data_IF_896280876030
#
_entry.id   IF_896280876030
#
_cell.length_a   1.000
_cell.length_b   1.000
_cell.length_c   1.000
_cell.angle_alpha   90.00
_cell.angle_beta   90.00
_cell.angle_gamma   90.00
#
_symmetry.space_group_name_H-M   'P 1'
#
loop_
_entity.id
_entity.type
_entity.pdbx_description
1 polymer ?
#
# COMPACT_ATOMS: atom_id res chain seq x y z
N UNK A 1 3.06 -31.76 -8.98
CA UNK A 1 3.37 -31.80 -7.21
C UNK A 1 2.68 -30.57 -6.94
N UNK A 2 2.11 -30.47 -6.04
CA UNK A 2 1.33 -29.47 -5.83
C UNK A 2 1.89 -28.60 -4.28
N UNK A 3 2.68 -27.58 -4.72
CA UNK A 3 3.90 -26.91 -3.53
C UNK A 3 2.60 -26.94 -2.02
N UNK A 4 2.69 -27.64 -1.13
CA UNK A 4 2.22 -27.30 0.04
C UNK A 4 2.54 -26.31 0.82
N UNK A 5 1.71 -25.25 1.26
CA UNK A 5 1.62 -23.88 1.65
C UNK A 5 3.22 -23.99 2.72
N UNK A 6 3.31 -22.38 2.68
CA UNK A 6 4.45 -22.79 3.37
C UNK A 6 4.21 -22.40 5.35
N UNK A 7 4.40 -22.93 5.83
CA UNK A 7 4.35 -22.54 7.26
C UNK A 7 5.59 -22.32 8.15
N UNK A 8 5.26 -21.56 9.75
CA UNK A 8 6.07 -21.81 10.53
C UNK A 8 6.88 -23.30 11.00
N UNK A 9 8.04 -22.91 11.33
CA UNK A 9 8.67 -24.25 11.31
C UNK A 9 9.40 -25.18 10.08
N UNK A 10 9.31 -24.23 9.02
CA UNK A 10 9.37 -25.08 8.00
C UNK A 10 11.01 -24.94 7.79
N UNK A 11 11.77 -25.20 6.69
CA UNK A 11 12.92 -25.28 6.34
C UNK A 11 12.73 -25.17 4.47
N UNK A 12 13.45 -23.79 3.85
CA UNK A 12 13.29 -23.86 2.55
C UNK A 12 14.79 -23.55 1.91
N UNK A 13 15.55 -24.53 1.51
CA UNK A 13 16.82 -24.21 1.78
C UNK A 13 17.57 -24.12 2.80
N UNK A 14 18.65 -22.90 3.06
CA UNK A 14 19.01 -22.59 3.92
C UNK A 14 18.20 -21.58 5.03
N UNK A 15 17.17 -21.62 4.80
CA UNK A 15 16.03 -20.81 5.59
C UNK A 15 15.39 -21.44 6.16
N UNK A 16 15.48 -21.64 7.66
CA UNK A 16 14.59 -21.56 8.85
C UNK A 16 12.79 -20.66 8.93
N UNK A 17 11.93 -20.61 8.97
CA UNK A 17 10.61 -20.01 8.81
C UNK A 17 10.07 -19.63 10.56
N UNK A 18 10.40 -18.78 10.64
CA UNK A 18 10.36 -18.54 12.80
C UNK A 18 9.20 -17.57 12.88
N UNK A 19 8.76 -16.73 11.57
CA UNK A 19 7.20 -16.47 11.98
C UNK A 19 6.82 -15.74 10.63
N UNK A 20 5.50 -15.44 10.73
CA UNK A 20 4.50 -14.66 9.55
C UNK A 20 4.74 -13.26 10.27
N UNK A 21 5.18 -12.29 8.98
CA UNK A 21 5.47 -11.14 9.30
C UNK A 21 3.75 -10.26 8.70
N UNK A 22 3.93 -10.65 7.69
CA UNK A 22 2.43 -10.08 6.92
C UNK A 22 1.74 -10.98 5.72
N UNK A 23 0.64 -10.67 5.34
CA UNK A 23 -0.19 -11.17 4.23
C UNK A 23 -0.44 -9.77 3.38
N UNK A 24 -0.24 -10.04 2.00
CA UNK A 24 -0.43 -8.87 1.15
C UNK A 24 -0.78 -9.61 -0.31
N UNK A 25 -1.39 -8.50 -0.92
CA UNK A 25 -2.18 -9.24 -2.47
C UNK A 25 -0.84 -9.44 -3.23
N UNK A 26 0.65 -9.51 -2.90
CA UNK A 26 1.45 -10.15 -3.83
C UNK A 26 2.01 -11.63 -3.35
N UNK A 27 1.52 -11.56 -1.99
CA UNK A 27 2.11 -13.29 -1.42
C UNK A 27 2.33 -13.28 0.46
N UNK A 28 3.16 -13.60 0.83
CA UNK A 28 3.28 -13.86 2.50
C UNK A 28 5.01 -13.02 2.74
N UNK A 29 4.66 -13.08 3.67
CA UNK A 29 6.31 -12.38 3.82
C UNK A 29 6.48 -13.02 5.27
N UNK A 30 7.73 -13.68 5.33
CA UNK A 30 8.01 -14.60 7.42
C UNK A 30 8.82 -13.55 7.29
N UNK A 31 9.30 -13.31 8.59
CA UNK A 31 10.92 -13.62 9.55
C UNK A 31 11.60 -14.94 9.41
N UNK A 32 13.16 -15.34 8.75
CA UNK A 32 13.44 -16.34 8.45
C UNK A 32 14.80 -16.22 9.10
N UNK A 33 15.43 -17.31 9.76
CA UNK A 33 16.29 -17.84 9.96
C UNK A 33 17.53 -18.03 9.00
N UNK A 34 18.69 -17.97 8.33
CA UNK A 34 19.57 -18.65 7.63
C UNK A 34 19.73 -19.34 8.41
N UNK A 35 20.01 -21.25 8.27
CA UNK A 35 21.09 -21.88 9.40
C UNK A 35 22.37 -21.54 9.18
N UNK A 36 23.16 -21.33 8.40
CA UNK A 36 24.41 -21.21 7.95
C UNK A 36 25.13 -20.06 8.95
N UNK A 37 24.54 -18.74 8.63
CA UNK A 37 25.15 -17.39 8.61
C UNK A 37 24.42 -17.09 10.33
N UNK A 38 23.49 -17.58 10.69
CA UNK A 38 22.47 -17.32 12.14
C UNK A 38 21.64 -16.28 11.76
N UNK A 39 21.47 -15.30 10.37
CA UNK A 39 20.95 -14.31 10.59
C UNK A 39 19.55 -14.39 10.12
N UNK A 40 18.81 -13.18 10.65
CA UNK A 40 17.33 -13.04 10.78
C UNK A 40 17.24 -12.30 9.34
N UNK A 41 16.71 -12.82 8.75
CA UNK A 41 15.93 -11.99 7.62
C UNK A 41 14.58 -11.98 7.18
N UNK A 42 14.20 -11.24 6.07
CA UNK A 42 12.77 -11.28 5.97
C UNK A 42 12.92 -12.30 4.57
N UNK A 43 11.55 -13.27 4.16
CA UNK A 43 11.73 -13.45 3.30
C UNK A 43 10.12 -13.42 2.37
N UNK A 44 10.33 -12.82 1.52
CA UNK A 44 8.76 -12.78 0.76
C UNK A 44 8.68 -13.80 -0.31
N UNK A 45 7.19 -14.04 -0.41
CA UNK A 45 7.00 -15.74 -1.40
C UNK A 45 5.56 -14.95 -1.71
N UNK A 46 6.34 -14.92 -3.12
CA UNK A 46 5.45 -14.50 -4.15
C UNK A 46 4.36 -15.56 -4.83
N UNK A 47 3.06 -15.15 -4.79
CA UNK A 47 2.08 -16.36 -5.62
C UNK A 47 2.49 -17.13 -6.31
N UNK A 48 1.62 -18.09 -6.77
CA UNK A 48 2.75 -19.16 -7.92
C UNK A 48 1.85 -19.19 -9.15
N UNK A 49 1.03 -18.08 -9.22
CA UNK A 49 0.67 -17.63 -10.92
C UNK A 49 1.72 -17.00 -11.69
N UNK A 50 2.75 -16.85 -11.19
CA UNK A 50 4.04 -15.83 -11.57
C UNK A 50 4.28 -17.07 -13.24
N UNK A 51 4.02 -18.55 -13.05
CA UNK A 51 3.84 -19.68 -14.22
C UNK A 51 2.94 -19.57 -15.15
N UNK A 52 1.84 -18.81 -15.12
CA UNK A 52 0.54 -18.74 -15.67
C UNK A 52 0.94 -17.76 -16.71
N UNK A 53 1.66 -16.86 -17.12
CA UNK A 53 2.15 -15.43 -17.71
C UNK A 53 3.66 -15.58 -17.73
N UNK A 54 3.87 -16.08 -18.84
CA UNK A 54 5.51 -16.12 -18.97
C UNK A 54 5.78 -14.03 -18.86
N UNK A 55 5.35 -13.81 -19.27
CA UNK A 55 5.22 -12.33 -19.33
C UNK A 55 5.60 -11.60 -18.06
N UNK A 56 4.53 -11.77 -17.05
CA UNK A 56 4.78 -11.37 -15.62
C UNK A 56 6.53 -11.90 -15.10
N UNK A 57 6.47 -13.18 -15.18
CA UNK A 57 7.53 -13.50 -14.73
C UNK A 57 8.97 -13.17 -15.14
N UNK A 58 8.98 -12.22 -16.36
CA UNK A 58 10.02 -12.11 -16.91
C UNK A 58 10.03 -10.59 -16.28
N UNK A 59 8.94 -9.86 -16.45
CA UNK A 59 8.68 -8.58 -15.89
C UNK A 59 9.34 -8.11 -14.42
N UNK A 60 8.73 -9.62 -13.25
CA UNK A 60 9.25 -9.83 -12.17
C UNK A 60 10.27 -9.87 -12.38
N UNK A 61 11.42 -10.79 -12.55
CA UNK A 61 13.01 -10.70 -12.95
C UNK A 61 13.48 -9.67 -13.01
N UNK A 62 13.46 -8.77 -13.87
CA UNK A 62 13.95 -7.81 -14.17
C UNK A 62 13.64 -6.59 -13.47
N UNK A 63 12.43 -6.41 -12.81
CA UNK A 63 12.01 -5.57 -11.71
C UNK A 63 13.02 -6.09 -10.13
N UNK A 64 13.22 -7.82 -9.91
CA UNK A 64 14.27 -8.08 -9.07
C UNK A 64 15.55 -7.43 -8.81
N UNK A 65 15.52 -7.03 -10.28
CA UNK A 65 17.27 -7.15 -10.59
C UNK A 65 17.66 -5.41 -10.66
N UNK A 66 16.44 -4.79 -10.95
CA UNK A 66 16.87 -2.95 -10.58
C UNK A 66 17.24 -2.63 -9.06
N UNK A 67 16.09 -3.87 -8.41
CA UNK A 67 15.60 -3.05 -6.58
C UNK A 67 17.35 -4.01 -6.19
N UNK A 68 17.73 -4.81 -6.75
CA UNK A 68 19.40 -5.03 -5.99
C UNK A 68 19.94 -4.46 -6.55
N UNK A 69 20.13 -3.50 -7.53
CA UNK A 69 21.43 -2.44 -7.45
C UNK A 69 21.02 -1.42 -6.07
N UNK A 70 19.85 -1.13 -5.61
CA UNK A 70 19.83 -0.32 -4.55
C UNK A 70 20.64 -0.62 -2.95
N UNK A 71 21.17 0.08 -2.99
CA UNK A 71 22.40 -0.46 -1.65
C UNK A 71 22.10 1.44 -0.99
N UNK A 72 21.04 1.65 0.13
CA UNK A 72 20.96 2.46 0.75
C UNK A 72 20.74 2.57 2.22
N UNK A 73 21.04 3.35 3.51
CA UNK A 73 20.84 3.27 4.81
C UNK A 73 19.24 3.24 4.81
N UNK A 74 18.61 4.05 4.36
CA UNK A 74 16.82 4.05 4.32
C UNK A 74 16.05 2.99 3.09
N UNK A 75 16.73 2.49 2.56
CA UNK A 75 16.23 1.11 1.79
C UNK A 75 15.93 -0.02 2.59
N UNK A 76 15.58 -0.92 2.98
CA UNK A 76 15.85 -2.31 3.44
C UNK A 76 16.19 -3.42 1.74
N UNK A 77 17.80 -3.32 2.35
CA UNK A 77 18.52 -4.31 1.09
C UNK A 77 17.88 -5.82 0.65
N UNK A 78 17.82 -5.80 -0.32
CA UNK A 78 17.31 -7.60 -0.93
C UNK A 78 19.02 -8.30 -0.95
N UNK A 79 19.12 -9.14 -0.11
CA UNK A 79 20.08 -10.03 -0.04
C UNK A 79 20.35 -11.37 -1.32
N UNK A 80 18.99 -11.68 -1.58
CA UNK A 80 19.12 -12.99 -2.52
C UNK A 80 17.78 -13.28 -3.22
N UNK A 81 17.16 -13.42 -4.31
CA UNK A 81 15.98 -14.33 -4.69
C UNK A 81 16.20 -15.73 -5.30
N UNK A 82 15.39 -16.42 -4.62
CA UNK A 82 15.41 -17.34 -4.67
C UNK A 82 13.99 -18.41 -5.79
N UNK A 83 14.42 -19.75 -6.00
CA UNK A 83 13.89 -20.62 -6.90
C UNK A 83 13.31 -21.64 -5.50
N UNK A 84 11.92 -21.79 -5.59
CA UNK A 84 11.58 -23.08 -4.62
C UNK A 84 10.24 -23.75 -5.18
N UNK A 85 10.27 -24.86 -6.37
CA UNK A 85 9.65 -25.66 -7.03
C UNK A 85 8.96 -23.99 -8.02
N UNK A 86 7.81 -24.09 -7.93
CA UNK A 86 6.93 -22.56 -8.91
C UNK A 86 7.39 -21.44 -8.10
N UNK A 87 7.25 -21.49 -6.94
CA UNK A 87 7.95 -20.47 -6.32
C UNK A 87 9.08 -19.48 -6.41
N UNK A 88 9.27 -18.00 -6.26
CA UNK A 88 10.02 -17.19 -6.39
C UNK A 88 9.87 -16.53 -4.71
N UNK A 89 10.89 -16.74 -4.36
CA UNK A 89 11.44 -16.27 -2.97
C UNK A 89 12.41 -15.06 -3.11
N UNK A 90 12.26 -13.84 -2.54
CA UNK A 90 12.98 -12.79 -2.10
C UNK A 90 13.51 -12.37 -0.99
N UNK A 91 14.46 -12.15 -0.63
CA UNK A 91 15.59 -12.57 0.87
C UNK A 91 16.09 -11.37 1.05
N UNK A 92 15.40 -10.57 1.52
CA UNK A 92 15.97 -9.18 2.20
C UNK A 92 16.21 -8.77 3.83
N UNK A 93 16.82 -7.65 3.77
CA UNK A 93 17.24 -7.24 5.38
C UNK A 93 15.72 -7.14 6.30
N UNK A 94 15.92 -8.40 7.18
CA UNK A 94 14.95 -7.96 8.04
C UNK A 94 15.11 -6.74 9.20
N UNK A 95 14.15 -5.89 8.95
CA UNK A 95 13.75 -4.42 9.83
C UNK A 95 13.42 -4.56 11.07
N UNK A 96 14.34 -4.36 12.36
CA UNK A 96 13.13 -4.48 13.79
C UNK A 96 12.86 -3.24 13.33
N UNK A 97 12.12 -3.04 13.49
CA UNK A 97 11.17 -1.58 13.41
C UNK A 97 9.40 -2.30 13.42
N UNK A 98 8.84 -1.02 13.60
CA UNK A 98 7.51 -0.89 13.28
C UNK A 98 7.18 -0.06 11.88
N UNK A 99 6.05 -0.53 10.92
CA UNK A 99 5.22 0.31 9.96
C UNK A 99 4.79 1.83 10.90
N UNK A 100 4.98 2.66 9.62
CA UNK A 100 5.01 3.79 10.19
C UNK A 100 3.39 4.26 10.92
N UNK A 101 2.41 3.38 10.15
CA UNK A 101 1.04 3.30 10.49
C UNK A 101 0.75 2.77 11.99
N UNK A 102 1.51 2.22 12.47
CA UNK A 102 1.73 1.22 13.89
C UNK A 102 2.04 1.93 14.60
N UNK A 103 2.83 3.16 14.51
CA UNK A 103 3.64 3.97 15.54
C UNK A 103 2.66 4.46 16.35
N UNK A 104 2.85 4.37 17.74
CA UNK A 104 2.04 4.53 18.53
C UNK A 104 2.02 6.37 18.72
N UNK A 105 1.12 6.50 18.19
CA UNK A 105 0.71 7.98 18.74
C UNK A 105 0.54 8.16 20.23
N UNK A 106 1.94 8.52 20.60
CA UNK A 106 2.27 8.70 22.14
C UNK A 106 1.00 9.63 22.56
N UNK A 107 0.47 9.96 22.08
CA UNK A 107 -0.99 10.66 22.44
C UNK A 107 -2.20 10.19 22.01
N UNK A 108 -2.53 8.72 22.27
CA UNK A 108 -3.52 8.33 22.18
C UNK A 108 -3.93 8.69 23.55
N UNK A 109 -2.87 8.50 24.71
CA UNK A 109 -3.70 9.06 25.84
C UNK A 109 -3.48 10.73 26.62
N UNK A 110 -3.17 11.23 25.60
CA UNK A 110 -3.20 12.59 25.44
C UNK A 110 -3.91 13.49 24.06
N UNK A 111 -4.92 14.22 24.15
CA UNK A 111 -5.16 15.07 22.76
C UNK A 111 -4.27 16.12 22.63
N UNK A 112 -2.30 15.77 22.30
CA UNK A 112 -1.91 16.23 21.68
C UNK A 112 -1.50 16.03 20.34
N UNK A 113 -1.70 16.76 19.73
CA UNK A 113 -1.36 16.77 17.82
C UNK A 113 -0.01 16.13 17.79
N UNK A 114 0.02 15.31 16.69
CA UNK A 114 1.19 14.58 16.23
C UNK A 114 2.16 15.53 16.18
N UNK A 115 3.51 15.62 16.77
CA UNK A 115 4.71 16.30 16.55
C UNK A 115 4.95 16.57 15.11
N UNK A 116 4.55 17.77 14.37
CA UNK A 116 5.34 18.01 12.74
C UNK A 116 6.66 17.80 12.86
N UNK A 117 7.52 17.89 13.81
CA UNK A 117 8.83 17.40 13.37
C UNK A 117 9.27 16.46 13.19
N UNK A 118 8.58 15.52 14.32
CA UNK A 118 9.07 13.59 13.91
C UNK A 118 8.44 13.63 12.27
N UNK A 119 7.33 13.72 12.29
CA UNK A 119 6.77 13.31 10.75
C UNK A 119 7.90 14.11 9.99
N UNK A 120 8.68 15.14 9.64
CA UNK A 120 9.12 16.07 8.76
C UNK A 120 10.73 14.98 8.32
N UNK A 121 10.57 14.86 9.93
CA UNK A 121 12.31 14.05 9.91
C UNK A 121 12.18 12.64 9.49
N UNK A 122 10.93 12.08 9.86
CA UNK A 122 10.92 10.66 8.61
C UNK A 122 10.87 10.68 7.71
N UNK A 123 10.00 11.50 6.98
CA UNK A 123 9.43 11.90 5.38
C UNK A 123 10.90 12.21 4.56
N UNK A 124 11.97 13.15 5.33
CA UNK A 124 12.80 13.22 4.99
C UNK A 124 13.81 12.24 4.59
N UNK A 125 14.31 11.03 5.99
CA UNK A 125 14.82 10.56 5.04
C UNK A 125 13.82 9.41 4.10
N UNK A 126 12.84 9.18 3.78
CA UNK A 126 12.23 8.71 3.06
C UNK A 126 12.64 9.03 1.36
N UNK A 127 12.65 10.60 1.92
CA UNK A 127 12.57 11.08 0.14
C UNK A 127 14.38 11.08 -0.18
N UNK A 128 15.09 10.98 0.99
CA UNK A 128 16.41 10.69 0.67
C UNK A 128 16.76 9.18 -0.45
N UNK A 129 15.70 7.93 0.19
CA UNK A 129 15.71 6.66 -0.26
C UNK A 129 15.14 6.63 -1.57
N UNK A 130 13.92 7.69 -1.98
CA UNK A 130 13.85 7.98 -2.98
C UNK A 130 14.42 8.70 -4.45
N UNK A 131 14.95 9.46 -3.36
CA UNK A 131 15.94 10.56 -4.84
C UNK A 131 17.05 9.30 -5.40
N UNK A 132 17.56 8.82 -3.83
CA UNK A 132 18.44 7.73 -4.58
C UNK A 132 18.00 6.82 -5.80
N UNK A 133 16.70 6.27 -5.60
CA UNK A 133 16.17 4.96 -5.87
C UNK A 133 16.04 6.38 -7.34
N UNK A 134 15.54 7.00 -7.98
CA UNK A 134 15.24 8.03 -8.67
C UNK A 134 16.21 7.86 -9.70
N UNK A 135 17.51 8.32 -9.43
CA UNK A 135 18.69 8.77 -10.03
C UNK A 135 18.64 7.30 -10.64
N UNK A 136 18.40 6.17 -10.17
CA UNK A 136 19.10 4.88 -10.58
C UNK A 136 17.89 3.99 -11.59
N UNK A 137 16.71 5.46 -12.04
CA UNK A 137 15.87 4.99 -12.91
C UNK A 137 14.97 4.07 -12.13
N UNK A 138 14.62 3.71 -10.77
CA UNK A 138 13.77 3.06 -10.02
C UNK A 138 12.53 3.70 -9.68
N UNK A 139 11.53 3.61 -9.74
CA UNK A 139 10.48 4.09 -9.31
C UNK A 139 9.62 3.27 -8.10
N UNK A 140 8.99 3.89 -6.89
CA UNK A 140 8.58 3.03 -5.69
C UNK A 140 7.25 2.38 -6.46
N UNK A 141 5.99 3.37 -6.60
CA UNK A 141 5.33 3.03 -7.35
C UNK A 141 4.05 2.40 -5.66
N UNK A 142 4.57 2.61 -4.99
CA UNK A 142 3.46 2.17 -3.84
C UNK A 142 4.06 2.65 -2.02
N UNK A 143 4.05 3.96 -2.19
CA UNK A 143 4.82 4.47 -1.04
C UNK A 143 3.51 4.90 -0.08
N UNK A 144 3.60 3.81 0.75
CA UNK A 144 2.43 4.54 1.52
C UNK A 144 3.02 3.88 3.64
N UNK A 145 2.25 4.40 4.75
CA UNK A 145 3.04 4.39 5.66
C UNK A 145 3.24 2.89 6.44
N UNK A 146 2.56 1.53 5.67
CA UNK A 146 2.73 0.44 6.05
C UNK A 146 4.15 -0.02 5.36
N UNK A 147 4.86 0.80 4.13
CA UNK A 147 5.91 0.09 3.61
C UNK A 147 7.38 1.33 3.82
N UNK A 148 6.81 2.04 5.22
CA UNK A 148 7.90 2.54 5.98
C UNK A 148 7.98 1.99 7.36
N UNK A 149 8.57 1.67 7.30
CA UNK A 149 9.45 0.81 8.55
C UNK A 149 10.40 1.89 9.50
N UNK A 150 9.77 1.87 10.80
CA UNK A 150 10.72 3.20 11.45
C UNK A 150 11.54 2.04 12.58
N UNK A 151 12.71 2.37 12.96
CA UNK A 151 13.38 1.24 13.91
C UNK A 151 13.06 2.15 14.98
N UNK A 152 13.47 1.72 16.45
CA UNK A 152 13.73 2.09 17.89
C UNK A 152 14.61 3.78 17.79
N UNK A 153 15.58 3.89 16.94
CA UNK A 153 16.87 4.63 17.19
C UNK A 153 16.21 5.96 15.57
N UNK A 154 14.93 5.78 15.76
CA UNK A 154 14.18 6.56 14.68
C UNK A 154 14.49 6.52 12.77
N UNK A 155 15.29 5.85 12.51
CA UNK A 155 16.11 5.30 11.70
C UNK A 155 14.90 4.75 10.80
N UNK A 156 14.27 4.89 9.28
CA UNK A 156 13.09 5.17 8.33
C UNK A 156 13.66 3.63 7.94
N UNK A 157 13.45 2.98 7.16
CA UNK A 157 13.46 1.56 6.24
C UNK A 157 12.47 1.61 5.42
N UNK A 158 12.41 2.12 4.05
CA UNK A 158 11.07 2.30 2.95
C UNK A 158 11.80 0.49 2.20
N UNK A 159 10.41 -0.02 2.33
CA UNK A 159 10.98 -1.39 2.14
C UNK A 159 9.24 -1.56 0.73
N UNK A 160 9.50 -2.93 -0.05
CA UNK A 160 8.58 -2.39 -0.63
C UNK A 160 8.11 -2.35 -2.26
N UNK A 161 9.66 -1.73 -2.42
CA UNK A 161 9.68 -1.21 -3.93
C UNK A 161 8.55 -1.81 -5.05
N UNK A 162 7.71 -1.38 -5.38
CA UNK A 162 6.42 -1.79 -6.32
C UNK A 162 6.76 -2.79 -7.62
N UNK A 163 7.54 -3.77 -7.29
CA UNK A 163 7.49 -5.07 -7.69
C UNK A 163 6.54 -5.36 -9.22
N UNK A 164 5.39 -5.03 -8.68
CA UNK A 164 4.31 -5.05 -9.76
C UNK A 164 3.37 -4.48 -9.87
N UNK A 165 3.44 -3.42 -9.35
CA UNK A 165 2.70 -2.15 -9.67
C UNK A 165 2.77 -1.16 -11.15
N UNK A 166 2.61 -1.99 -11.79
CA UNK A 166 2.43 -0.90 -13.40
C UNK A 166 1.70 -0.20 -13.74
N UNK A 167 1.45 0.50 -14.53
CA UNK A 167 -0.18 1.24 -15.03
C UNK A 167 -0.81 -0.05 -16.39
N UNK A 168 -1.76 -0.21 -15.74
CA UNK A 168 -2.62 -1.10 -17.10
C UNK A 168 -2.46 -2.87 -16.23
N UNK A 169 -1.64 -2.61 -15.16
CA UNK A 169 -1.95 -4.06 -14.63
C UNK A 169 -3.26 -4.52 -14.29
N UNK A 170 -4.15 -5.47 -14.60
CA UNK A 170 -4.94 -5.94 -14.42
C UNK A 170 -5.40 -6.16 -12.71
N UNK A 171 -4.03 -6.79 -11.94
CA UNK A 171 -4.23 -6.64 -10.28
C UNK A 171 -4.19 -5.40 -9.44
N UNK A 172 -4.08 -4.03 -10.22
CA UNK A 172 -4.41 -2.57 -9.56
C UNK A 172 -6.24 -2.53 -9.87
N UNK A 173 -7.05 -3.46 -10.33
CA UNK A 173 -8.44 -3.99 -10.45
C UNK A 173 -8.64 -4.93 -9.54
N UNK A 174 -8.25 -5.99 -9.82
CA UNK A 174 -8.93 -7.44 -9.58
C UNK A 174 -8.79 -7.71 -7.87
N UNK A 175 -9.40 -8.48 -7.68
CA UNK A 175 -9.88 -9.30 -6.32
C UNK A 175 -8.04 -9.47 -5.38
N UNK A 176 -7.91 -9.02 -4.69
CA UNK A 176 -6.51 -8.85 -3.64
C UNK A 176 -5.93 -7.66 -3.69
N UNK A 177 -6.33 -6.59 -4.38
CA UNK A 177 -5.98 -5.20 -4.05
C UNK A 177 -6.46 -4.35 -2.44
N UNK A 178 -5.60 -4.49 -1.68
CA UNK A 178 -5.71 -4.12 -0.31
C UNK A 178 -6.32 -2.73 -0.99
N UNK A 179 -7.22 -2.38 -0.14
CA UNK A 179 -8.23 -0.90 -0.29
C UNK A 179 -7.01 -0.18 0.49
N UNK A 180 -6.29 -0.28 1.45
CA UNK A 180 -5.14 0.44 1.58
C UNK A 180 -4.50 1.22 0.99
N UNK A 181 -3.51 0.49 -0.48
CA UNK A 181 -3.26 1.16 -1.34
C UNK A 181 -3.60 2.18 -1.89
N UNK A 182 -4.82 2.17 -2.39
CA UNK A 182 -5.55 2.86 -3.21
C UNK A 182 -5.60 4.76 -2.60
N UNK A 183 -5.47 4.71 -1.09
CA UNK A 183 -5.80 5.88 -0.76
C UNK A 183 -4.12 6.83 -0.81
N UNK A 184 -2.98 6.10 -1.01
CA UNK A 184 -1.61 6.74 -1.71
C UNK A 184 -1.41 6.83 -3.47
N UNK A 185 -1.95 6.19 -3.93
CA UNK A 185 -2.08 6.10 -5.29
C UNK A 185 -2.40 7.76 -6.31
N UNK A 186 -1.09 7.94 -7.16
CA UNK A 186 -1.06 9.24 -7.53
C UNK A 186 -2.24 9.04 -8.87
N UNK A 187 -3.15 10.35 -9.08
CA UNK A 187 -4.17 10.63 -10.05
C UNK A 187 -4.00 9.74 -11.33
N UNK A 188 -2.26 9.75 -11.90
CA UNK A 188 -1.51 9.38 -13.15
C UNK A 188 -1.89 7.88 -12.74
N UNK A 189 -1.55 6.96 -11.73
CA UNK A 189 -1.74 6.06 -11.45
C UNK A 189 -3.18 5.51 -11.98
N UNK A 190 -3.86 6.20 -11.37
CA UNK A 190 -5.33 5.65 -11.16
C UNK A 190 -5.91 6.01 -13.05
N UNK A 191 -5.42 6.90 -13.29
CA UNK A 191 -5.65 6.86 -15.19
C UNK A 191 -5.01 5.97 -15.77
N UNK A 192 -3.97 5.47 -14.89
CA UNK A 192 -3.17 3.99 -16.33
C UNK A 192 -2.50 5.48 -17.14
N UNK A 193 -2.18 6.21 -16.77
CA UNK A 193 -0.91 6.98 -17.60
C UNK A 193 0.71 6.69 -16.87
N UNK A 194 1.64 6.77 -18.01
CA UNK A 194 2.88 6.92 -17.89
C UNK A 194 3.24 7.38 -16.13
N UNK A 195 3.72 6.55 -15.50
CA UNK A 195 4.39 6.88 -13.95
C UNK A 195 5.65 7.35 -14.13
N UNK A 196 6.30 8.06 -13.51
CA UNK A 196 7.40 8.66 -13.28
C UNK A 196 7.90 9.25 -11.69
N UNK A 197 9.08 9.83 -11.10
CA UNK A 197 9.33 10.09 -10.29
C UNK A 197 8.18 10.73 -9.46
N UNK A 198 7.76 11.52 -9.97
CA UNK A 198 6.45 12.66 -9.48
C UNK A 198 5.22 11.79 -8.96
N UNK A 199 4.76 10.45 -9.16
CA UNK A 199 3.43 10.03 -8.83
C UNK A 199 4.22 9.50 -7.20
N UNK A 200 5.73 9.23 -6.95
CA UNK A 200 6.17 9.05 -5.52
C UNK A 200 6.30 10.00 -4.57
N UNK A 201 6.00 10.83 -5.37
CA UNK A 201 6.28 12.65 -4.95
C UNK A 201 4.74 12.40 -4.21
N UNK A 202 3.99 12.79 -4.91
CA UNK A 202 2.48 12.91 -4.38
C UNK A 202 2.33 11.25 -3.34
N UNK A 203 2.21 10.31 -3.47
CA UNK A 203 2.13 9.49 -2.45
C UNK A 203 2.75 9.65 -1.15
N UNK A 204 4.19 10.23 -0.89
CA UNK A 204 4.73 10.96 -0.04
C UNK A 204 4.12 11.40 0.72
N UNK A 205 3.22 12.92 -0.17
CA UNK A 205 2.51 13.95 -0.11
C UNK A 205 1.36 13.26 1.04
N UNK A 206 0.34 12.60 0.67
CA UNK A 206 -0.67 12.15 1.11
C UNK A 206 -0.11 11.46 2.10
N UNK A 207 1.37 10.52 2.63
CA UNK A 207 1.76 9.74 4.20
C UNK A 207 1.99 11.10 5.20
N UNK A 208 2.43 12.32 4.29
CA UNK A 208 2.54 13.14 5.28
C UNK A 208 1.36 14.23 5.71
N UNK A 209 0.53 14.36 4.77
CA UNK A 209 -0.18 15.11 5.30
C UNK A 209 -1.17 14.23 6.45
N UNK A 210 -1.15 12.46 6.29
CA UNK A 210 -1.98 11.55 7.14
C UNK A 210 -1.39 11.37 8.11
N UNK A 211 0.40 11.39 8.63
CA UNK A 211 0.74 11.49 9.69
C UNK A 211 0.88 13.10 10.48
N UNK A 212 0.96 14.05 9.75
CA UNK A 212 0.77 15.81 10.12
C UNK A 212 -0.38 15.82 10.86
N UNK A 213 -1.75 15.15 9.97
CA UNK A 213 -3.13 15.83 10.60
C UNK A 213 -4.19 14.65 10.67
N UNK A 214 -3.50 13.48 11.06
CA UNK A 214 -4.28 12.29 11.52
C UNK A 214 -5.19 11.83 10.66
N UNK A 215 -5.46 12.72 9.37
CA UNK A 215 -6.17 12.07 8.35
C UNK A 215 -6.00 12.17 6.85
N UNK A 216 -6.91 10.93 6.15
CA UNK A 216 -6.32 10.96 4.87
C UNK A 216 -6.53 12.40 4.20
N UNK A 217 -6.08 12.88 3.15
CA UNK A 217 -6.25 14.28 2.05
C UNK A 217 -7.55 13.96 1.49
N UNK A 218 -7.93 12.38 1.34
CA UNK A 218 -8.98 12.19 0.44
C UNK A 218 -9.72 10.72 0.99
N UNK A 219 -11.18 10.79 1.07
CA UNK A 219 -11.78 9.72 1.58
C UNK A 219 -12.97 9.57 0.58
N UNK A 220 -13.45 8.28 1.07
CA UNK A 220 -14.47 7.92 0.20
C UNK A 220 -14.75 6.54 0.66
N UNK A 221 -16.36 5.80 0.60
CA UNK A 221 -17.00 5.32 1.03
C UNK A 221 -16.78 3.29 0.00
N UNK A 222 -16.30 4.04 -1.60
CA UNK A 222 -16.23 2.92 -2.29
C UNK A 222 -14.93 3.20 -2.76
N UNK A 223 -13.95 1.86 -3.72
CA UNK A 223 -13.06 2.31 -4.62
C UNK A 223 -13.38 3.19 -5.26
N UNK A 224 -14.23 3.20 -6.43
CA UNK A 224 -14.56 4.74 -6.99
C UNK A 224 -14.19 5.85 -6.50
N UNK A 225 -15.38 5.76 -5.30
CA UNK A 225 -15.16 7.01 -4.66
C UNK A 225 -13.99 7.65 -4.14
N UNK A 226 -13.04 7.15 -3.68
CA UNK A 226 -11.58 7.36 -3.40
C UNK A 226 -10.83 7.71 -4.93
N UNK A 227 -10.78 6.96 -6.33
CA UNK A 227 -10.10 7.34 -7.14
C UNK A 227 -10.84 8.29 -7.98
N UNK A 228 -12.26 8.57 -7.92
CA UNK A 228 -12.48 10.11 -8.39
C UNK A 228 -11.85 11.08 -7.43
N UNK A 229 -12.38 10.81 -5.77
CA UNK A 229 -11.82 12.17 -5.03
C UNK A 229 -10.32 12.00 -5.29
N UNK A 230 -8.83 11.33 -5.94
CA UNK A 230 -7.27 11.63 -5.98
C UNK A 230 -7.36 12.47 -7.25
N UNK A 231 -8.58 12.15 -8.45
CA UNK A 231 -8.20 12.33 -9.65
C UNK A 231 -9.25 14.20 -9.73
N UNK A 232 -9.96 14.30 -8.51
CA UNK A 232 -10.99 15.51 -8.59
C UNK A 232 -11.09 16.41 -7.12
N UNK A 233 -11.21 15.96 -5.80
CA UNK A 233 -11.16 16.65 -4.93
C UNK A 233 -10.00 17.24 -4.64
N UNK A 234 -10.10 18.81 -4.17
CA UNK A 234 -9.03 19.34 -3.62
C UNK A 234 -8.96 19.08 -1.81
N UNK A 235 -7.63 18.48 -1.56
CA UNK A 235 -7.91 18.45 -0.05
C UNK A 235 -8.26 19.57 0.95
N UNK A 236 -8.30 19.57 2.02
CA UNK A 236 -8.36 20.47 3.05
C UNK A 236 -7.02 20.83 2.91
N UNK A 237 -6.74 22.22 3.44
CA UNK A 237 -4.83 22.51 4.28
C UNK A 237 -5.05 22.10 5.28
N UNK A 238 -3.51 21.78 5.25
CA UNK A 238 -2.99 21.34 6.36
C UNK A 238 -3.66 21.85 7.67
N UNK A 239 -3.06 23.26 7.62
CA UNK A 239 -3.16 23.99 8.50
C UNK A 239 -4.81 24.97 9.06
N UNK A 240 -5.55 24.23 8.19
CA UNK A 240 -6.93 24.55 8.51
C UNK A 240 -7.24 23.58 9.63
N UNK A 241 -6.72 22.42 9.86
CA UNK A 241 -6.75 21.17 10.33
C UNK A 241 -6.07 20.96 11.60
N UNK A 242 -5.16 21.62 11.71
CA UNK A 242 -3.72 21.37 12.50
C UNK A 242 -3.13 23.63 12.38
N UNK A 243 -3.94 24.07 13.15
CA UNK A 243 -3.56 25.59 13.46
C UNK A 243 -1.75 25.90 13.59
N UNK A 244 -1.44 25.18 14.61
CA UNK A 244 0.03 24.67 15.42
C UNK A 244 0.82 24.57 14.10
N UNK A 245 1.12 24.06 12.82
CA UNK A 245 2.04 23.73 12.14
C UNK A 245 2.29 24.78 11.52
N UNK A 246 3.31 25.22 10.91
CA UNK A 246 3.84 26.23 9.74
C UNK A 246 3.15 26.08 8.58
N UNK A 247 2.67 27.42 8.22
CA UNK A 247 2.30 27.94 7.14
C UNK A 247 2.72 27.48 6.27
N UNK A 248 4.20 27.30 6.18
CA UNK A 248 4.97 27.13 4.57
C UNK A 248 4.97 25.15 4.68
N UNK A 249 4.97 24.82 5.85
CA UNK A 249 4.86 23.20 5.62
C UNK A 249 3.31 22.62 5.24
N UNK A 250 2.21 23.51 5.42
CA UNK A 250 0.89 23.38 4.82
C UNK A 250 1.21 23.62 3.59
N UNK A 251 1.90 24.63 2.61
CA UNK A 251 1.92 24.69 1.71
C UNK A 251 3.00 23.87 0.64
N UNK A 252 3.61 23.17 1.73
CA UNK A 252 4.75 22.31 1.09
C UNK A 252 3.82 20.90 0.93
N UNK A 253 2.91 20.58 1.54
CA UNK A 253 2.41 19.40 1.34
C UNK A 253 1.26 19.70 0.50
N UNK A 254 0.47 20.95 0.37
CA UNK A 254 -0.34 21.11 -0.71
C UNK A 254 0.06 20.89 -2.19
N UNK A 255 1.30 21.84 -2.11
CA UNK A 255 2.32 21.23 -3.68
C UNK A 255 2.24 19.84 -4.23
N UNK A 256 2.53 19.36 -3.24
CA UNK A 256 3.30 17.82 -3.36
C UNK A 256 1.43 17.32 -3.56
N UNK A 257 0.49 17.32 -3.46
CA UNK A 257 -0.61 16.82 -3.77
C UNK A 257 -1.20 17.17 -5.03
N UNK A 258 -0.81 18.23 -5.69
CA UNK A 258 -1.14 18.91 -6.62
C UNK A 258 -1.73 17.93 -7.86
N UNK A 259 -2.57 17.98 -8.78
CA UNK A 259 -3.72 16.57 -9.10
C UNK A 259 -2.25 16.44 -10.70
N UNK A 260 -1.41 17.65 -11.24
CA UNK A 260 -0.69 17.55 -12.60
C UNK A 260 0.89 17.60 -11.57
N UNK A 261 1.36 16.23 -12.35
CA UNK A 261 2.82 16.25 -12.12
C UNK A 261 3.95 17.54 -12.07
N UNK A 262 3.60 18.15 -13.10
CA UNK A 262 4.21 19.10 -13.54
C UNK A 262 3.96 20.60 -12.40
N UNK A 263 2.95 20.35 -11.71
CA UNK A 263 2.65 21.77 -10.36
C UNK A 263 3.48 20.70 -9.10
N UNK A 264 3.80 19.45 -9.11
CA UNK A 264 4.44 18.99 -7.96
C UNK A 264 6.09 19.54 -7.77
N UNK A 265 6.66 19.27 -7.05
CA UNK A 265 8.06 19.14 -6.55
C UNK A 265 8.69 18.46 -7.87
N UNK A 266 9.60 18.67 -8.85
CA UNK A 266 10.36 17.91 -9.93
C UNK A 266 11.22 16.74 -9.33
N UNK A 267 11.72 16.54 -8.29
CA UNK A 267 12.64 15.72 -7.41
C UNK A 267 12.49 15.31 -6.29
N UNK A 268 12.40 14.46 -5.79
CA UNK A 268 12.67 14.01 -4.50
C UNK A 268 13.43 14.88 -3.38
N UNK A 269 14.44 15.24 -3.95
CA UNK A 269 15.40 16.01 -3.05
C UNK A 269 14.98 17.38 -3.15
N UNK A 270 13.92 17.78 -3.81
CA UNK A 270 13.44 19.54 -3.84
C UNK A 270 12.29 19.42 -3.24
N UNK A 271 11.47 18.30 -2.92
CA UNK A 271 11.05 18.07 -1.45
C UNK A 271 11.36 18.08 -0.64
N UNK A 272 12.51 17.44 -0.21
CA UNK A 272 13.10 17.26 1.29
C UNK A 272 13.92 18.23 1.46
N UNK A 273 14.43 19.21 0.61
CA UNK A 273 15.00 20.46 0.59
C UNK A 273 14.07 21.52 0.89
N UNK A 274 13.02 21.81 0.04
CA UNK A 274 11.83 22.86 0.97
C UNK A 274 11.46 22.27 2.50
N UNK A 275 11.40 20.75 2.87
CA UNK A 275 11.04 20.45 4.19
C UNK A 275 12.23 20.82 4.91
N UNK A 276 13.41 20.66 4.61
CA UNK A 276 14.38 21.23 5.81
C UNK A 276 14.61 22.92 5.60
N UNK A 277 14.01 23.42 4.57
CA UNK A 277 13.70 24.94 5.07
C UNK A 277 13.14 25.37 6.56
N UNK A 278 12.00 24.38 6.87
CA UNK A 278 10.90 24.69 7.57
C UNK A 278 11.21 24.30 8.85
N UNK A 279 12.23 22.98 9.06
CA UNK A 279 12.97 22.61 10.15
C UNK A 279 14.37 22.35 10.36
N UNK A 280 15.18 23.79 10.06
CA UNK A 280 16.36 23.33 9.80
C UNK A 280 17.36 22.45 11.13
N UNK A 281 16.61 22.37 12.02
CA UNK A 281 17.34 22.28 13.48
C UNK A 281 16.61 20.14 13.65
N UNK A 282 15.86 20.29 12.61
CA UNK A 282 15.27 18.45 12.57
C UNK A 282 16.29 17.67 12.83
N UNK A 283 17.56 17.43 12.35
CA UNK A 283 18.74 16.85 12.52
C UNK A 283 19.53 16.65 14.10
N UNK A 284 19.50 17.81 14.34
CA UNK A 284 19.63 17.87 15.94
C UNK A 284 19.04 17.90 17.38
N UNK A 285 17.86 17.76 17.16
CA UNK A 285 16.56 17.85 18.05
C UNK A 285 16.61 15.96 18.36
N UNK A 286 16.77 14.98 17.32
CA UNK A 286 16.47 13.19 17.68
C UNK A 286 17.76 12.68 18.33
N UNK A 287 18.77 13.02 18.23
CA UNK A 287 19.67 12.41 18.86
C UNK A 287 19.42 13.06 20.84
N UNK A 288 18.49 13.46 21.12
CA UNK A 288 18.47 13.69 22.83
C UNK A 288 17.34 13.11 23.15
N UNK A 289 16.25 12.00 22.58
CA UNK A 289 15.15 11.29 22.93
C UNK A 289 15.85 10.18 23.57
N UNK A 290 15.34 10.21 24.93
CA UNK A 290 16.13 8.53 25.27
C UNK A 290 15.23 7.11 24.78
N UNK A 291 15.91 6.15 24.68
CA UNK A 291 15.74 4.85 23.92
C UNK A 291 14.31 4.62 24.13
N UNK A 292 13.89 4.38 23.04
CA UNK A 292 12.13 3.52 23.48
C UNK A 292 12.52 2.43 24.21
N UNK A 293 12.01 2.20 25.15
CA UNK A 293 12.07 1.19 26.62
C UNK A 293 10.75 0.20 25.39
N UNK A 294 11.09 -0.87 25.10
CA UNK A 294 9.94 -1.92 24.83
C UNK A 294 9.53 -2.57 25.78
N UNK A 295 8.36 -2.15 26.32
CA UNK A 295 7.94 -2.82 27.52
C UNK A 295 7.20 -4.07 27.05
N UNK A 296 8.31 -4.89 27.27
CA UNK A 296 7.81 -6.87 27.48
C UNK A 296 6.65 -7.20 28.32
N UNK A 297 5.51 -6.62 28.03
CA UNK A 297 4.12 -7.10 28.31
C UNK A 297 3.90 -8.50 27.76
N UNK A 298 4.74 -9.40 27.97
CA UNK A 298 4.50 -10.86 27.72
C UNK A 298 2.50 -11.02 27.81
N UNK A 299 1.95 -11.00 27.07
CA UNK A 299 0.72 -11.68 27.07
C UNK A 299 0.34 -12.76 27.36
N UNK A 300 -0.61 -12.81 28.69
CA UNK A 300 -1.23 -13.75 29.59
C UNK A 300 -1.98 -14.39 28.71
N UNK A 301 -1.65 -16.17 28.41
CA UNK A 301 -2.72 -16.93 27.77
C UNK A 301 -4.37 -16.34 28.85
N UNK A 302 -4.91 -16.26 27.72
CA UNK A 302 -6.61 -15.59 28.04
C UNK A 302 -7.19 -17.90 28.29
N UNK A 303 -8.10 -17.76 29.33
CA UNK A 303 -8.57 -19.00 29.41
C UNK A 303 -9.36 -19.17 27.74
N UNK A 304 -9.31 -20.67 27.74
CA UNK A 304 -10.30 -21.06 25.97
C UNK A 304 -11.35 -20.93 26.48
N UNK A 305 -12.02 -20.23 25.23
CA UNK A 305 -13.54 -19.99 24.92
C UNK A 305 -14.22 -21.25 24.12
N UNK A 306 -15.09 -21.81 23.92
CA UNK A 306 -15.41 -22.75 23.78
C UNK A 306 -15.70 -22.14 22.65
N UNK A 307 -15.25 -22.53 21.15
CA UNK A 307 -15.49 -21.97 19.89
C UNK A 307 -17.04 -22.91 19.66
N UNK A 308 -17.71 -22.10 19.49
CA UNK A 308 -19.29 -22.98 18.78
C UNK A 308 -18.75 -22.67 17.32
N UNK A 309 -19.24 -23.97 16.70
CA UNK A 309 -19.11 -24.34 14.97
C UNK A 309 -19.40 -23.35 14.31
N UNK A 310 -18.57 -22.89 13.44
CA UNK A 310 -18.75 -21.95 12.26
C UNK A 310 -19.91 -22.18 11.63
N UNK A 311 -21.07 -21.23 11.02
CA UNK A 311 -22.03 -21.50 10.17
C UNK A 311 -21.26 -21.58 8.87
N UNK A 312 -22.11 -23.18 8.22
CA UNK A 312 -21.92 -23.49 6.98
C UNK A 312 -22.43 -22.35 5.81
N UNK A 313 -20.83 -21.93 5.21
CA UNK A 313 -21.11 -20.81 3.70
C UNK A 313 -21.93 -20.86 2.95
N UNK A 314 -22.74 -19.94 2.66
CA UNK A 314 -24.27 -20.46 1.72
C UNK A 314 -23.58 -20.37 0.37
N UNK A 315 -23.96 -21.18 -0.41
CA UNK A 315 -23.78 -22.02 -1.91
C UNK A 315 -24.06 -20.59 -2.42
N UNK A 316 -22.92 -20.45 -3.34
CA UNK A 316 -22.38 -19.62 -4.32
C UNK A 316 -23.29 -20.11 -5.47
N UNK A 317 -24.55 -18.99 -5.57
CA UNK A 317 -24.93 -19.54 -7.37
C UNK A 317 -23.50 -18.75 -8.39
N UNK A 318 -23.55 -19.45 -9.74
CA UNK A 318 -23.08 -19.38 -10.43
C UNK A 318 -24.10 -18.54 -11.66
N UNK A 319 -23.66 -17.40 -12.16
CA UNK A 319 -24.56 -16.20 -12.46
C UNK A 319 -24.20 -16.93 -14.15
N UNK A 320 -25.27 -16.74 -15.16
CA UNK A 320 -24.77 -17.26 -16.27
C UNK A 320 -23.83 -16.13 -17.13
N UNK A 321 -22.64 -16.62 -18.02
CA UNK A 321 -21.62 -15.11 -18.48
C UNK A 321 -22.78 -14.61 -19.37
N UNK A 322 -23.63 -14.69 -19.82
CA UNK A 322 -24.53 -13.75 -21.02
C UNK A 322 -24.83 -12.92 -19.77
N UNK A 323 -25.61 -12.63 -18.75
CA UNK A 323 -26.00 -12.09 -17.63
C UNK A 323 -24.91 -11.06 -17.19
N UNK A 324 -23.62 -11.88 -17.01
CA UNK A 324 -22.81 -11.08 -16.45
C UNK A 324 -22.09 -9.93 -17.70
N UNK A 325 -21.92 -10.83 -18.74
CA UNK A 325 -21.38 -9.47 -19.92
C UNK A 325 -22.40 -8.57 -20.13
N UNK A 326 -23.90 -8.99 -20.37
CA UNK A 326 -24.87 -7.81 -20.00
C UNK A 326 -24.74 -6.34 -19.27
N UNK A 327 -24.34 -7.14 -17.79
CA UNK A 327 -24.43 -6.24 -16.63
C UNK A 327 -23.10 -5.55 -17.01
N UNK A 328 -22.07 -5.94 -17.34
CA UNK A 328 -20.76 -5.05 -17.33
C UNK A 328 -20.81 -3.73 -18.37
N UNK A 329 -21.78 -4.54 -20.46
CA UNK A 329 -21.85 -3.55 -20.67
C UNK A 329 -22.83 -2.30 -20.58
N UNK A 330 -23.83 -2.67 -19.59
CA UNK A 330 -25.04 -1.63 -19.16
C UNK A 330 -24.13 -0.78 -18.27
N UNK A 331 -23.28 -1.26 -17.18
CA UNK A 331 -22.22 -0.73 -16.09
C UNK A 331 -21.41 0.03 -16.73
N UNK A 332 -20.91 -0.06 -17.84
CA UNK A 332 -19.38 0.58 -18.62
C UNK A 332 -20.17 1.83 -18.89
N UNK A 333 -21.29 1.91 -19.35
CA UNK A 333 -21.99 3.48 -19.60
C UNK A 333 -21.78 4.31 -18.74
N UNK A 334 -21.66 3.60 -17.32
CA UNK A 334 -22.12 5.04 -16.47
C UNK A 334 -20.61 4.89 -15.95
N UNK A 335 -19.38 3.92 -15.92
CA UNK A 335 -18.86 3.75 -15.11
C UNK A 335 -17.46 3.59 -16.18
N UNK A 336 -17.53 3.40 -17.20
CA UNK A 336 -16.55 2.75 -18.27
C UNK A 336 -15.38 1.76 -17.99
N UNK A 337 -14.46 1.57 -17.95
CA UNK A 337 -13.36 0.06 -17.94
C UNK A 337 -13.43 -0.34 -17.05
N UNK A 338 -13.99 0.05 -16.19
CA UNK A 338 -14.07 -0.33 -14.29
C UNK A 338 -15.41 -1.66 -13.80
N UNK A 339 -16.49 -1.21 -14.86
CA UNK A 339 -17.27 -2.23 -15.10
C UNK A 339 -17.05 -3.52 -15.10
N UNK A 340 -16.44 -3.91 -15.96
CA UNK A 340 -15.52 -5.40 -16.03
C UNK A 340 -15.46 -6.08 -14.31
N UNK A 341 -14.83 -5.26 -13.69
CA UNK A 341 -14.16 -5.31 -12.21
C UNK A 341 -15.09 -5.45 -11.38
N UNK A 342 -15.97 -4.92 -11.05
CA UNK A 342 -17.37 -4.42 -10.33
C UNK A 342 -18.15 -5.60 -11.00
N UNK A 343 -18.09 -6.05 -11.73
CA UNK A 343 -19.39 -7.17 -12.22
C UNK A 343 -18.94 -8.63 -12.06
N UNK A 344 -17.46 -8.58 -12.03
CA UNK A 344 -17.01 -9.53 -11.50
C UNK A 344 -16.71 -9.90 -9.88
N UNK A 345 -16.55 -8.72 -9.27
CA UNK A 345 -16.72 -9.03 -7.78
C UNK A 345 -18.47 -8.90 -7.41
N UNK A 346 -18.93 -8.23 -8.03
CA UNK A 346 -20.31 -8.46 -6.96
C UNK A 346 -21.18 -9.40 -7.99
N UNK A 347 -21.23 -10.56 -8.80
CA UNK A 347 -21.40 -11.57 -8.87
C UNK A 347 -20.68 -12.83 -7.42
N UNK A 348 -19.87 -12.40 -7.08
CA UNK A 348 -19.19 -13.75 -6.13
C UNK A 348 -19.75 -13.58 -4.98
N UNK A 349 -20.64 -12.55 -4.91
CA UNK A 349 -21.16 -11.78 -3.12
C UNK A 349 -22.90 -12.07 -3.42
N UNK A 350 -22.91 -11.75 -5.05
CA UNK A 350 -24.99 -11.52 -4.91
C UNK A 350 -25.40 -12.92 -5.16
N UNK A 351 -26.60 -12.88 -4.08
CA UNK A 351 -27.19 -14.21 -3.93
C UNK A 351 -28.83 -13.96 -5.06
N UNK A 352 -28.80 -13.05 -5.40
CA UNK A 352 -29.87 -13.53 -6.91
C UNK A 352 -29.76 -12.20 -8.03
N UNK A 353 -30.08 -12.53 -8.63
CA UNK A 353 -29.69 -11.33 -9.92
C UNK A 353 -30.26 -9.76 -9.68
N UNK A 354 -31.20 -9.92 -8.92
CA UNK A 354 -31.37 -8.66 -8.35
C UNK A 354 -30.27 -7.99 -7.47
N UNK A 355 -30.17 -8.60 -6.31
CA UNK A 355 -29.13 -8.26 -5.59
C UNK A 355 -27.46 -7.77 -6.23
N UNK A 356 -27.53 -8.39 -7.38
CA UNK A 356 -25.82 -8.52 -7.81
C UNK A 356 -26.53 -7.05 -8.76
N UNK A 357 -27.55 -7.02 -9.71
CA UNK A 357 -27.68 -5.19 -10.32
C UNK A 357 -27.95 -3.99 -8.94
N UNK A 358 -28.72 -4.19 -8.06
CA UNK A 358 -28.37 -3.41 -6.72
C UNK A 358 -26.66 -2.89 -5.93
N UNK A 359 -26.09 -4.14 -6.06
CA UNK A 359 -24.48 -4.20 -5.59
C UNK A 359 -24.38 -3.10 -6.95
N UNK A 360 -24.08 -3.59 -8.02
CA UNK A 360 -23.77 -2.73 -9.27
C UNK A 360 -24.63 -1.26 -9.20
N UNK A 361 -25.32 -1.12 -9.10
CA UNK A 361 -25.91 0.41 -8.42
C UNK A 361 -25.81 1.11 -8.26
N UNK A 362 -25.30 0.76 -6.60
CA UNK A 362 -24.32 1.26 -5.68
C UNK A 362 -22.85 2.16 -5.68
N UNK A 363 -22.66 0.87 -7.14
CA UNK A 363 -21.08 2.14 -8.01
C UNK A 363 -21.31 2.51 -8.22
N UNK A 364 -22.46 3.15 -8.83
CA UNK A 364 -23.05 4.30 -10.22
C UNK A 364 -23.00 5.93 -9.33
N UNK A 365 -22.09 6.95 -9.26
CA UNK A 365 -21.82 7.98 -8.48
C UNK A 365 -23.28 9.05 -8.26
N UNK A 366 -23.73 9.02 -9.57
CA UNK A 366 -25.17 9.97 -9.85
C UNK A 366 -26.32 8.92 -9.30
N UNK A 367 -27.18 9.41 -8.52
CA UNK A 367 -28.68 9.04 -7.78
C UNK A 367 -29.28 9.07 -9.30
N UNK A 368 -29.64 9.82 -10.26
CA UNK A 368 -30.28 9.96 -11.27
C UNK A 368 -29.63 8.41 -11.81
N UNK A 369 -28.68 8.02 -12.63
CA UNK A 369 -27.81 7.09 -13.06
C UNK A 369 -28.03 5.94 -12.62
N UNK A 370 -28.28 5.81 -11.41
CA UNK A 370 -28.92 4.51 -10.56
C UNK A 370 -29.92 4.33 -10.77
N UNK A 371 -30.90 5.04 -10.94
CA UNK A 371 -31.96 4.62 -11.08
C UNK A 371 -32.21 4.23 -12.53
N UNK A 372 -31.58 5.24 -13.42
CA UNK A 372 -31.95 4.54 -14.71
C UNK A 372 -31.20 2.81 -14.79
N UNK A 373 -29.87 2.72 -14.32
CA UNK A 373 -29.63 1.69 -14.36
C UNK A 373 -29.99 0.22 -14.02
N UNK A 374 -30.80 0.39 -12.86
CA UNK A 374 -31.89 -0.28 -12.33
C UNK A 374 -33.36 -0.53 -12.93
N UNK A 375 -33.52 0.15 -14.04
CA UNK A 375 -34.72 -0.07 -14.43
C UNK A 375 -34.19 -0.64 -15.68
N UNK A 376 -32.45 -0.27 -16.66
CA UNK A 376 -32.08 -1.45 -17.32
C UNK A 376 -32.42 -2.74 -17.20
N UNK A 377 -32.40 -3.55 -15.93
CA UNK A 377 -32.86 -5.08 -15.56
C UNK A 377 -33.49 -5.52 -16.82
N UNK A 378 -32.56 -6.41 -17.34
CA UNK A 378 -33.56 -7.45 -18.60
C UNK A 378 -34.42 -8.37 -17.69
N UNK A 379 -35.79 -8.25 -17.53
CA UNK A 379 -37.00 -8.94 -17.24
C UNK A 379 -36.79 -10.44 -17.23
#
# INVERSE_FOLDING_TARGET
>A
MSSQPLDVGQTIGDYEILSLLGRGGMGKVFKVRNVISDRIEAMKVLLPDVDATPDLAERFLREIKLVATLDHPNIAGLRTALRSGTQMLMIMEYVDGQPLDQLPNKDQIQPNPPDPRRAVHLIMQVLGALSYAHQRGVIHRDVKPSNVLVRPDHTVKLTDFGIASRAGDPRLTGPGMALGSLYYMSPEQIKAFPVDARSDIYSVGVTLYEIVTGRRPVQGDSLFSIMAAHLQQIPVPPIHLMPHIPPELSLIIERSLQKSPDDRFQSAEDFRTALSNVYPDVHAHIATTAPYRISSSTPQPAPPTTQAAPPTPPSTQSFDPALLETARKNLATYIGPMAKVIVTRAAKTARSRQDLYEKLAEEIPSPKDRQTFLRSLPL
#
